data_IF_997743547886
#
_entry.id   IF_997743547886
#
_cell.length_a   1.000
_cell.length_b   1.000
_cell.length_c   1.000
_cell.angle_alpha   90.00
_cell.angle_beta   90.00
_cell.angle_gamma   90.00
#
_symmetry.space_group_name_H-M   'P 1'
#
loop_
_entity.id
_entity.type
_entity.pdbx_description
1 polymer ?
#
# COMPACT_ATOMS: atom_id res chain seq x y z
N UNK A 1 -0.36 0.30 -25.74
CA UNK A 1 0.74 -0.06 -24.95
C UNK A 1 0.37 0.01 -23.28
N UNK A 2 0.05 -1.47 -22.85
CA UNK A 2 -0.42 -1.22 -21.68
C UNK A 2 1.01 -0.53 -21.23
N UNK A 3 0.60 0.52 -19.62
CA UNK A 3 1.16 0.85 -19.09
C UNK A 3 1.87 -0.36 -17.68
N UNK A 4 3.09 -0.85 -18.08
CA UNK A 4 3.44 -1.60 -16.75
C UNK A 4 3.69 -0.79 -15.39
N UNK A 5 2.75 -0.28 -15.10
CA UNK A 5 3.11 0.57 -14.02
C UNK A 5 1.13 1.02 -13.50
N UNK A 6 0.88 1.26 -12.27
CA UNK A 6 -0.35 1.80 -12.22
C UNK A 6 -0.10 3.46 -10.52
N UNK A 7 -0.92 3.94 -11.21
CA UNK A 7 -0.65 5.12 -10.02
C UNK A 7 -1.76 5.09 -9.25
N UNK A 8 -1.79 4.90 -7.92
CA UNK A 8 -2.04 5.11 -6.76
C UNK A 8 -2.31 6.05 -5.91
N UNK A 9 -3.10 6.21 -5.05
CA UNK A 9 -2.66 6.84 -3.63
C UNK A 9 -2.71 6.08 -2.76
N UNK A 10 -2.17 5.89 -1.40
CA UNK A 10 -1.32 5.89 -0.25
C UNK A 10 -2.18 6.70 0.50
N UNK A 11 -2.78 5.77 1.86
CA UNK A 11 -3.17 6.97 2.75
C UNK A 11 -2.14 5.83 3.94
N UNK A 12 -1.40 6.80 4.79
CA UNK A 12 -0.28 6.55 6.22
C UNK A 12 -1.42 6.40 7.08
N UNK A 13 -0.40 5.57 8.29
CA UNK A 13 -1.52 5.57 9.70
C UNK A 13 -1.69 6.81 9.95
N UNK A 14 -1.49 7.54 9.87
CA UNK A 14 -1.53 9.12 10.21
C UNK A 14 -2.51 9.65 9.49
N UNK A 15 -3.31 8.61 8.57
CA UNK A 15 -4.15 9.80 7.85
C UNK A 15 -3.69 10.85 6.35
N UNK A 16 -2.70 10.92 6.11
CA UNK A 16 -1.82 11.49 5.27
C UNK A 16 -1.61 10.79 3.77
N UNK A 17 -2.01 11.08 2.84
CA UNK A 17 -2.03 10.80 1.63
C UNK A 17 -1.20 11.14 0.52
N UNK A 18 -0.34 10.28 -0.32
CA UNK A 18 0.76 9.99 -0.85
C UNK A 18 -0.25 9.77 -2.34
N UNK A 19 0.61 10.49 -3.11
CA UNK A 19 0.43 9.65 -5.05
C UNK A 19 1.88 8.66 -5.03
N UNK A 20 1.57 7.93 -5.55
CA UNK A 20 2.63 6.76 -5.83
C UNK A 20 2.15 6.03 -7.58
N UNK A 21 3.69 5.70 -8.33
CA UNK A 21 3.60 5.40 -8.79
C UNK A 21 3.99 3.77 -8.83
N UNK A 22 3.32 2.97 -9.39
CA UNK A 22 3.92 1.18 -8.98
C UNK A 22 4.26 0.33 -10.35
N UNK A 23 5.28 -0.18 -10.09
CA UNK A 23 5.40 -0.96 -11.87
C UNK A 23 4.64 -2.54 -11.42
N UNK A 24 3.63 -2.76 -12.34
CA UNK A 24 3.92 -4.16 -12.42
C UNK A 24 4.62 -4.98 -12.27
N UNK A 25 4.10 -6.06 -11.74
CA UNK A 25 5.21 -7.43 -10.87
C UNK A 25 5.76 -7.16 -9.29
N UNK A 26 5.29 -5.56 -8.58
CA UNK A 26 5.96 -5.70 -7.22
C UNK A 26 4.53 -5.59 -6.77
N UNK A 27 4.93 -6.35 -5.27
CA UNK A 27 4.29 -6.56 -4.68
C UNK A 27 3.91 -5.72 -3.49
N UNK A 28 2.55 -6.19 -3.05
CA UNK A 28 2.01 -5.28 -2.43
C UNK A 28 2.98 -5.13 -0.68
N UNK A 29 3.26 -6.37 -0.16
CA UNK A 29 4.40 -6.18 0.54
C UNK A 29 5.69 -5.20 0.40
N UNK A 30 5.97 -4.92 -1.13
CA UNK A 30 7.31 -4.51 -1.16
C UNK A 30 6.71 -2.79 -0.91
N UNK A 31 5.65 -2.87 -1.55
CA UNK A 31 5.31 -1.09 -2.12
C UNK A 31 4.58 -0.76 0.02
N UNK A 32 4.60 -1.64 0.39
CA UNK A 32 4.19 -1.48 2.28
C UNK A 32 5.81 -1.40 2.88
N UNK A 33 6.44 -1.93 2.99
CA UNK A 33 8.39 -1.44 3.12
C UNK A 33 9.17 -0.39 2.49
N UNK A 34 9.00 -0.17 1.52
CA UNK A 34 9.20 1.13 0.53
C UNK A 34 8.40 2.38 1.27
N UNK A 35 7.20 2.15 0.94
CA UNK A 35 6.53 3.39 2.01
C UNK A 35 6.62 3.85 3.20
N UNK A 36 7.18 2.69 3.77
CA UNK A 36 7.34 2.76 5.77
C UNK A 36 9.06 3.55 6.24
N UNK A 37 9.65 3.02 4.81
CA UNK A 37 11.33 3.25 4.26
C UNK A 37 11.60 4.84 4.46
N UNK A 38 10.62 5.19 3.23
CA UNK A 38 10.77 6.82 3.04
C UNK A 38 9.88 7.71 3.50
N UNK A 39 8.88 7.00 4.39
CA UNK A 39 8.25 8.00 5.67
C UNK A 39 9.04 7.89 6.87
N UNK A 40 10.50 7.30 7.36
CA UNK A 40 11.34 7.20 8.31
C UNK A 40 10.29 6.40 9.27
N UNK A 41 9.35 5.56 9.27
CA UNK A 41 8.49 4.72 10.01
C UNK A 41 9.12 3.86 10.24
N UNK A 42 8.71 3.33 11.64
CA UNK A 42 10.00 2.16 12.27
C UNK A 42 8.91 0.75 11.74
N UNK A 43 9.51 0.12 11.32
CA UNK A 43 9.01 -1.57 10.69
C UNK A 43 8.79 -2.41 11.71
N UNK A 44 9.79 -2.22 12.89
CA UNK A 44 10.38 -2.66 13.97
C UNK A 44 10.09 -2.12 15.42
N UNK A 45 9.23 -3.31 16.07
CA UNK A 45 8.47 -2.58 17.17
C UNK A 45 9.98 -2.67 18.45
N UNK A 46 9.12 -2.07 19.45
CA UNK A 46 10.73 -1.85 20.49
C UNK A 46 11.44 -3.16 21.08
N UNK A 47 10.58 -4.09 20.34
CA UNK A 47 10.93 -5.60 20.89
C UNK A 47 11.97 -6.30 20.34
N UNK A 48 11.82 -5.38 18.83
CA UNK A 48 12.98 -5.97 17.87
C UNK A 48 11.63 -7.29 17.06
N UNK A 49 10.48 -6.88 16.66
CA UNK A 49 9.59 -7.67 16.00
C UNK A 49 9.33 -7.05 14.63
N UNK A 50 9.00 -7.22 13.66
CA UNK A 50 8.87 -6.58 12.57
C UNK A 50 7.20 -6.64 12.80
N UNK A 51 6.89 -5.45 12.17
CA UNK A 51 5.46 -5.00 12.71
C UNK A 51 4.26 -6.40 11.22
N UNK A 52 2.92 -6.57 11.41
CA UNK A 52 2.58 -6.78 10.84
C UNK A 52 2.01 -6.01 9.98
N UNK A 53 2.31 -5.41 8.80
CA UNK A 53 1.59 -4.81 7.58
C UNK A 53 0.56 -5.12 7.33
N UNK A 54 -0.66 -4.13 7.12
CA UNK A 54 -1.66 -4.62 7.28
C UNK A 54 -2.25 -2.97 5.85
N UNK A 55 -2.71 -4.01 4.93
CA UNK A 55 -3.41 -3.07 3.28
C UNK A 55 -4.27 -3.57 2.91
N UNK A 56 -5.24 -2.23 2.96
CA UNK A 56 -6.83 -2.30 2.50
C UNK A 56 -6.75 -1.38 1.60
N UNK A 57 -7.73 -1.80 0.75
CA UNK A 57 -8.38 -1.09 -0.36
C UNK A 57 -9.58 -0.57 -0.02
N UNK A 58 -9.20 1.08 0.23
CA UNK A 58 -10.33 1.81 0.36
C UNK A 58 -11.64 2.32 -1.06
N UNK A 59 -12.69 1.60 -0.68
CA UNK A 59 -13.98 1.92 -1.40
C UNK A 59 -14.40 3.41 -1.59
N UNK A 60 -13.91 4.07 -2.84
CA UNK A 60 -14.43 5.39 -2.82
C UNK A 60 -15.97 5.84 -2.64
N UNK A 61 -17.12 5.15 -2.94
CA UNK A 61 -18.32 4.85 -3.12
C UNK A 61 -19.48 4.90 -1.19
N UNK A 62 -18.37 3.96 -0.83
CA UNK A 62 -19.40 3.45 0.79
C UNK A 62 -18.00 3.70 1.46
N UNK A 63 -16.93 4.22 1.60
CA UNK A 63 -15.83 3.89 2.40
C UNK A 63 -15.21 2.52 2.92
N UNK A 64 -15.93 1.55 2.87
CA UNK A 64 -15.77 0.46 3.70
C UNK A 64 -13.94 -0.41 2.99
N UNK A 65 -13.64 -0.71 3.55
CA UNK A 65 -12.15 -1.10 3.78
C UNK A 65 -12.15 -2.61 3.25
N UNK A 66 -11.31 -3.12 1.97
CA UNK A 66 -11.41 -4.58 1.67
C UNK A 66 -9.34 -5.11 1.94
N UNK A 67 -9.39 -5.98 3.05
CA UNK A 67 -8.57 -6.18 2.83
C UNK A 67 -7.91 -6.88 1.92
N UNK A 68 -6.43 -6.73 1.45
CA UNK A 68 -5.50 -7.14 0.39
C UNK A 68 -4.43 -8.26 1.12
N UNK A 69 -4.15 -9.66 0.06
CA UNK A 69 -2.70 -10.12 0.43
C UNK A 69 -1.96 -9.23 0.22
N UNK A 70 -0.80 -9.47 1.21
CA UNK A 70 0.55 -8.37 0.80
C UNK A 70 1.24 -9.39 -0.32
N UNK A 71 1.16 -10.93 -0.28
CA UNK A 71 1.61 -11.72 -1.71
C UNK A 71 1.04 -11.10 -2.89
N UNK A 72 -0.11 -10.33 -3.42
CA UNK A 72 -0.51 -9.98 -4.50
C UNK A 72 0.17 -8.84 -4.94
N UNK A 73 0.45 -8.95 -6.85
CA UNK A 73 0.88 -8.25 -7.42
C UNK A 73 -0.14 -6.94 -7.73
N UNK A 74 0.57 -5.46 -7.27
CA UNK A 74 -0.50 -4.33 -7.47
C UNK A 74 -1.18 -4.46 -8.96
N UNK A 75 -1.01 -4.83 -9.76
CA UNK A 75 -1.37 -4.78 -11.00
C UNK A 75 -2.38 -5.54 -11.53
N UNK A 76 -2.67 -6.82 -10.62
CA UNK A 76 -3.63 -7.75 -10.87
C UNK A 76 -4.83 -7.41 -10.11
N UNK A 77 -4.61 -6.40 -9.29
CA UNK A 77 -5.24 -6.49 -8.09
C UNK A 77 -6.02 -4.36 -7.87
N UNK A 78 -5.10 -3.90 -8.08
CA UNK A 78 -5.74 -2.15 -8.18
C UNK A 78 -5.46 -1.76 -9.03
N UNK A 79 -6.31 -0.49 -9.74
CA UNK A 79 -6.44 0.45 -10.76
C UNK A 79 -5.88 1.17 -10.87
N UNK A 80 -5.74 2.37 -11.88
CA UNK A 80 -5.63 3.89 -11.86
C UNK A 80 -6.27 5.06 -10.86
N UNK A 81 -6.10 5.19 -10.04
CA UNK A 81 -7.01 6.14 -8.46
C UNK A 81 -6.90 5.62 -7.77
N UNK A 82 -6.91 4.16 -7.87
CA UNK A 82 -7.21 2.96 -6.57
C UNK A 82 -6.85 4.03 -5.02
N UNK A 83 -7.26 4.14 -4.15
CA UNK A 83 -6.51 4.38 -2.96
C UNK A 83 -6.07 3.60 -2.49
N UNK A 84 -5.17 3.12 -1.23
CA UNK A 84 -5.04 1.54 -0.02
C UNK A 84 -4.59 2.52 0.76
N UNK A 85 -4.90 1.94 2.08
CA UNK A 85 -4.59 2.49 3.35
C UNK A 85 -3.59 1.49 4.02
N UNK A 86 -2.11 2.25 4.63
CA UNK A 86 -1.17 0.94 4.81
C UNK A 86 -1.13 1.15 6.60
N UNK A 87 -1.37 0.28 7.21
CA UNK A 87 -1.02 0.40 8.47
C UNK A 87 -0.45 -0.17 8.71
N UNK A 88 0.51 -0.56 10.31
CA UNK A 88 1.23 -1.43 11.26
C UNK A 88 0.41 -2.03 12.32
#
# INVERSE_FOLDING_TARGET
>A
MSKDYRKIIITGPLGNKFEAEISCGTKLSEVAVDFFEDQDLPMIDPKGRSFRVVIDLINPENQKMKRLNSDEDVCDILQDGDTISITN
#
